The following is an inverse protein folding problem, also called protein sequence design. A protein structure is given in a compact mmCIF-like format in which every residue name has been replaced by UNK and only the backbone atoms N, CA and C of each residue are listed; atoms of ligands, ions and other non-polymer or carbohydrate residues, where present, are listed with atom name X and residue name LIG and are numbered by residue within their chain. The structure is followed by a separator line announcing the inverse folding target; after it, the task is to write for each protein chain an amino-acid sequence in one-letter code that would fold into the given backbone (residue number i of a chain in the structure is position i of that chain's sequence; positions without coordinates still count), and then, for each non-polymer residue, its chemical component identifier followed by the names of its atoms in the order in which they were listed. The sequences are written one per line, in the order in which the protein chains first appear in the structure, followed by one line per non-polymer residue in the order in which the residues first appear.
data_IF_434763907118
#
_entry.id   IF_434763907118
#
_cell.length_a   1.000
_cell.length_b   1.000
_cell.length_c   1.000
_cell.angle_alpha   90.00
_cell.angle_beta   90.00
_cell.angle_gamma   90.00
#
_symmetry.space_group_name_H-M   'P 1'
#
loop_
_entity.id
_entity.type
_entity.pdbx_description
1 polymer ?
#
# COMPACT_ATOMS: atom_id res chain seq x y z
N UNK A 1 6.94 -19.59 -11.96
CA UNK A 1 7.46 -18.39 -11.74
C UNK A 1 8.58 -18.98 -11.50
N UNK A 2 9.09 -19.21 -10.84
CA UNK A 2 10.28 -19.99 -10.67
C UNK A 2 11.55 -20.27 -11.65
N UNK A 3 11.11 -20.77 -12.77
CA UNK A 3 11.81 -20.57 -14.31
C UNK A 3 12.35 -19.28 -14.73
N UNK A 4 10.65 -18.49 -14.61
CA UNK A 4 11.24 -17.62 -14.74
C UNK A 4 12.30 -16.48 -14.18
N UNK A 5 12.04 -16.57 -12.93
CA UNK A 5 12.80 -15.51 -11.97
C UNK A 5 14.21 -16.23 -11.68
N UNK A 6 14.51 -17.46 -11.89
CA UNK A 6 16.27 -18.28 -12.20
C UNK A 6 16.81 -17.45 -13.14
N UNK A 7 15.86 -17.31 -14.27
CA UNK A 7 16.77 -16.84 -15.80
C UNK A 7 16.87 -15.43 -15.32
N UNK A 8 16.18 -14.58 -14.68
CA UNK A 8 16.11 -13.45 -14.66
C UNK A 8 17.29 -12.79 -14.16
N UNK A 9 17.86 -13.99 -12.70
CA UNK A 9 18.76 -13.50 -11.83
C UNK A 9 19.93 -14.48 -12.60
N UNK A 10 19.58 -15.18 -13.31
CA UNK A 10 20.97 -15.90 -14.09
C UNK A 10 21.50 -14.63 -15.28
N UNK A 11 20.47 -14.29 -16.20
CA UNK A 11 20.64 -13.01 -16.71
C UNK A 11 21.92 -12.33 -16.54
N UNK A 12 21.05 -11.32 -15.24
CA UNK A 12 21.67 -10.21 -14.04
C UNK A 12 22.79 -10.51 -13.88
N UNK A 13 23.39 -11.68 -13.13
CA UNK A 13 24.31 -12.50 -12.63
C UNK A 13 26.09 -12.34 -13.53
N UNK A 14 25.52 -12.69 -14.94
CA UNK A 14 26.52 -13.09 -15.99
C UNK A 14 26.27 -11.65 -16.73
N UNK A 15 25.47 -10.28 -16.66
CA UNK A 15 26.04 -9.27 -16.84
C UNK A 15 26.79 -8.46 -15.96
N UNK A 16 27.01 -8.89 -14.69
CA UNK A 16 27.84 -8.45 -13.56
C UNK A 16 28.54 -8.65 -13.48
N UNK A 17 28.94 -10.23 -13.75
CA UNK A 17 30.41 -10.85 -13.93
C UNK A 17 31.18 -10.17 -14.67
N UNK A 18 30.78 -9.85 -15.99
CA UNK A 18 31.06 -9.14 -17.10
C UNK A 18 31.69 -8.21 -16.82
N UNK A 19 30.63 -7.36 -16.35
CA UNK A 19 31.17 -6.07 -16.05
C UNK A 19 32.18 -5.82 -15.08
N UNK A 20 32.59 -6.64 -14.06
CA UNK A 20 33.63 -6.92 -12.97
C UNK A 20 34.46 -7.18 -13.67
N UNK A 21 34.62 -8.67 -14.41
CA UNK A 21 35.75 -8.67 -15.30
C UNK A 21 36.59 -8.13 -15.97
N UNK A 22 35.67 -6.75 -16.90
CA UNK A 22 36.11 -6.00 -17.56
C UNK A 22 36.50 -4.83 -17.22
N UNK A 23 36.67 -4.58 -16.02
CA UNK A 23 36.64 -3.53 -14.57
C UNK A 23 37.59 -3.72 -13.60
N UNK A 24 38.68 -4.60 -13.62
CA UNK A 24 39.80 -4.63 -12.64
C UNK A 24 40.96 -3.61 -12.26
N UNK A 25 40.97 -2.72 -13.03
CA UNK A 25 42.07 -1.31 -13.16
C UNK A 25 40.90 0.13 -12.58
N UNK A 26 39.21 0.11 -13.32
CA UNK A 26 38.34 1.22 -13.11
C UNK A 26 37.63 1.19 -12.16
N UNK A 27 37.78 0.36 -10.33
CA UNK A 27 36.60 0.27 -9.65
C UNK A 27 36.33 1.77 -9.12
N UNK A 28 38.06 1.83 -8.33
CA UNK A 28 37.72 3.17 -7.64
C UNK A 28 37.18 4.55 -8.07
N UNK A 29 36.90 4.38 -8.87
CA UNK A 29 36.53 6.01 -9.52
C UNK A 29 35.08 6.51 -10.06
N UNK A 30 34.31 5.37 -9.82
CA UNK A 30 33.28 5.85 -10.88
C UNK A 30 32.17 5.75 -10.35
N UNK A 31 31.73 6.16 -8.72
CA UNK A 31 30.81 6.41 -8.36
C UNK A 31 29.26 7.39 -9.01
N UNK A 32 29.27 7.27 -10.28
CA UNK A 32 28.30 8.11 -10.39
C UNK A 32 26.56 6.92 -10.81
N UNK A 33 26.31 7.32 -9.94
CA UNK A 33 24.72 6.93 -10.50
C UNK A 33 24.17 7.06 -10.97
N UNK A 34 23.92 5.72 -11.74
CA UNK A 34 22.81 4.87 -12.42
C UNK A 34 22.16 4.05 -11.24
N UNK A 35 20.96 4.32 -11.15
CA UNK A 35 19.87 3.33 -10.30
C UNK A 35 19.84 2.44 -10.43
N UNK A 36 20.51 1.46 -9.84
CA UNK A 36 20.33 0.09 -10.01
C UNK A 36 19.66 -0.73 -8.88
N UNK A 37 18.60 -1.57 -9.26
CA UNK A 37 18.07 -2.51 -8.68
C UNK A 37 18.58 -2.88 -7.47
N UNK A 38 18.07 -3.24 -6.99
CA UNK A 38 18.21 -3.79 -5.49
C UNK A 38 18.98 -5.16 -5.62
N UNK A 39 18.30 -6.10 -6.55
CA UNK A 39 19.04 -7.38 -7.04
C UNK A 39 20.57 -6.97 -7.75
N UNK A 40 20.82 -5.80 -8.11
CA UNK A 40 21.92 -6.05 -8.72
C UNK A 40 23.15 -5.10 -7.71
N UNK A 41 22.40 -4.77 -6.31
CA UNK A 41 23.49 -4.78 -5.30
C UNK A 41 23.51 -5.93 -4.46
N UNK A 42 22.73 -6.76 -4.79
CA UNK A 42 22.83 -7.94 -3.79
C UNK A 42 24.14 -8.83 -4.53
N UNK A 43 23.45 -8.71 -5.92
CA UNK A 43 24.74 -9.64 -6.63
C UNK A 43 26.17 -8.81 -6.61
N UNK A 44 26.12 -7.85 -6.74
CA UNK A 44 27.73 -6.90 -6.37
C UNK A 44 28.17 -7.44 -5.03
N UNK A 45 27.44 -7.34 -4.12
CA UNK A 45 27.96 -7.27 -2.69
C UNK A 45 28.73 -9.07 -2.35
N UNK A 46 27.83 -10.15 -3.28
CA UNK A 46 28.06 -11.57 -3.02
C UNK A 46 29.08 -11.99 -3.98
N UNK A 47 29.39 -11.78 -5.28
CA UNK A 47 30.33 -11.47 -5.68
C UNK A 47 31.91 -11.01 -4.94
N UNK A 48 31.55 -10.06 -4.47
CA UNK A 48 32.77 -9.06 -3.63
C UNK A 48 33.29 -10.56 -2.45
N UNK A 49 32.26 -10.92 -1.94
CA UNK A 49 32.81 -11.56 -0.67
C UNK A 49 32.92 -12.80 -0.76
N UNK A 50 31.99 -13.65 -1.80
CA UNK A 50 32.32 -14.90 -2.32
C UNK A 50 33.51 -15.17 -3.02
N UNK A 51 34.04 -14.08 -3.72
CA UNK A 51 35.59 -14.82 -4.55
C UNK A 51 35.44 -15.74 -5.67
N UNK A 52 34.18 -16.14 -5.99
CA UNK A 52 34.43 -16.74 -6.96
C UNK A 52 33.37 -16.20 -8.24
N UNK A 53 33.49 -16.32 -9.15
CA UNK A 53 32.65 -15.51 -10.89
C UNK A 53 31.73 -16.49 -11.08
N UNK A 54 30.91 -17.46 -10.05
CA UNK A 54 29.56 -18.08 -9.87
C UNK A 54 29.03 -17.93 -8.37
N UNK A 55 27.74 -17.26 -8.82
CA UNK A 55 26.65 -17.08 -7.82
C UNK A 55 26.09 -18.85 -7.50
N UNK A 56 26.24 -18.55 -5.94
CA UNK A 56 26.27 -20.11 -5.81
C UNK A 56 24.27 -20.38 -5.52
N UNK A 57 24.05 -21.75 -5.45
CA UNK A 57 22.48 -22.09 -5.88
C UNK A 57 21.69 -21.71 -4.80
N UNK A 58 22.36 -21.64 -3.32
CA UNK A 58 21.39 -20.99 -2.50
C UNK A 58 21.72 -19.48 -2.27
N UNK A 59 22.31 -18.58 -3.04
CA UNK A 59 21.54 -17.47 -2.95
C UNK A 59 21.17 -17.10 -3.89
N UNK A 60 20.98 -18.04 -5.24
CA UNK A 60 20.04 -17.92 -6.03
C UNK A 60 18.99 -18.50 -5.69
N UNK A 61 18.40 -18.92 -4.91
CA UNK A 61 17.28 -19.29 -4.16
C UNK A 61 17.08 -18.81 -3.12
N UNK A 62 17.90 -18.05 -2.28
CA UNK A 62 17.73 -16.44 -1.48
C UNK A 62 16.78 -15.50 -2.32
N UNK A 63 17.45 -15.12 -3.53
CA UNK A 63 16.91 -14.09 -4.23
C UNK A 63 15.49 -14.61 -4.63
N UNK A 64 15.29 -15.57 -5.47
CA UNK A 64 14.35 -16.15 -5.70
C UNK A 64 13.27 -15.48 -4.85
N UNK A 65 13.62 -16.17 -3.77
CA UNK A 65 12.33 -16.11 -2.72
C UNK A 65 12.13 -14.45 -1.54
N UNK A 66 13.25 -13.89 -2.49
CA UNK A 66 13.27 -11.89 -1.66
C UNK A 66 12.28 -11.58 -2.70
N UNK A 67 12.12 -12.00 -4.11
CA UNK A 67 12.11 -11.77 -5.21
C UNK A 67 10.12 -11.91 -5.00
N UNK A 68 9.97 -13.20 -4.92
CA UNK A 68 8.52 -13.46 -4.57
C UNK A 68 7.97 -12.93 -3.63
N UNK A 69 8.66 -12.52 -2.62
CA UNK A 69 8.10 -11.87 -0.89
C UNK A 69 7.79 -10.43 -1.42
N UNK A 70 8.62 -9.52 -2.19
CA UNK A 70 8.43 -8.00 -2.06
C UNK A 70 7.23 -8.42 -3.58
N UNK A 71 7.57 -8.75 -4.79
CA UNK A 71 6.17 -8.80 -5.82
C UNK A 71 4.68 -9.04 -5.13
N UNK A 72 4.69 -10.39 -4.11
CA UNK A 72 3.78 -10.85 -3.07
C UNK A 72 3.24 -9.55 -2.20
N UNK A 73 4.37 -8.80 -1.73
CA UNK A 73 3.68 -7.57 -0.72
C UNK A 73 3.61 -6.44 -1.22
N UNK A 74 4.40 -5.86 -2.30
CA UNK A 74 3.94 -4.93 -3.13
C UNK A 74 2.61 -4.77 -4.14
N UNK A 75 2.23 -6.01 -4.79
CA UNK A 75 0.77 -6.56 -5.16
C UNK A 75 -0.05 -6.57 -4.10
N UNK A 76 -0.20 -7.44 -3.10
CA UNK A 76 -1.32 -7.62 -2.92
C UNK A 76 -1.81 -6.76 -1.81
N UNK A 77 -1.33 -5.66 -1.06
CA UNK A 77 -1.48 -5.00 -0.67
C UNK A 77 -2.10 -3.75 -1.20
N UNK A 78 -1.16 -2.95 -1.83
CA UNK A 78 -1.63 -2.13 -2.85
C UNK A 78 -3.38 -2.09 -4.03
N UNK A 79 -3.22 -3.72 -4.24
CA UNK A 79 -4.14 -3.66 -5.06
C UNK A 79 -5.50 -3.65 -4.01
N UNK A 80 -5.36 -4.23 -3.02
CA UNK A 80 -6.48 -3.99 -1.62
C UNK A 80 -6.86 -2.62 -1.78
N UNK A 81 -6.20 -2.23 -1.26
CA UNK A 81 -5.97 -0.50 -1.14
C UNK A 81 -6.85 0.16 -2.37
N UNK A 82 -6.51 -0.25 -3.19
CA UNK A 82 -7.04 0.60 -4.51
C UNK A 82 -8.58 -0.13 -4.36
N UNK A 83 -8.88 -0.80 -4.26
CA UNK A 83 -10.01 -1.51 -4.14
C UNK A 83 -11.13 -0.44 -3.19
N UNK A 84 -10.40 -0.42 -2.09
CA UNK A 84 -10.91 0.20 -1.64
C UNK A 84 -11.32 2.12 -1.32
N UNK A 85 -10.28 2.50 -1.89
CA UNK A 85 -9.68 3.54 -2.95
C UNK A 85 -10.92 4.36 -3.47
N UNK A 86 -11.59 2.91 -4.49
CA UNK A 86 -12.00 3.29 -5.40
C UNK A 86 -13.95 3.10 -4.86
N UNK A 87 -14.21 2.12 -3.76
CA UNK A 87 -15.39 2.23 -3.02
C UNK A 87 -15.92 3.24 -2.27
N UNK A 88 -14.60 3.74 -1.77
CA UNK A 88 -14.92 4.98 -0.69
C UNK A 88 -15.29 6.29 -1.65
N UNK A 89 -14.25 6.37 -2.94
CA UNK A 89 -14.91 7.65 -4.00
C UNK A 89 -16.25 7.57 -4.40
N UNK A 90 -16.99 6.62 -4.49
CA UNK A 90 -17.78 5.64 -5.38
C UNK A 90 -18.99 6.34 -4.23
N UNK A 91 -18.68 6.26 -2.97
CA UNK A 91 -19.75 6.59 -1.52
C UNK A 91 -19.64 7.82 -1.28
N UNK A 92 -18.66 8.57 -1.70
CA UNK A 92 -18.17 10.41 -1.12
C UNK A 92 -18.49 10.88 -2.55
N UNK A 93 -18.77 11.08 -3.53
CA UNK A 93 -19.13 12.01 -4.53
C UNK A 93 -18.08 12.99 -4.48
N UNK A 94 -18.40 14.12 -3.43
CA UNK A 94 -17.73 15.28 -3.08
C UNK A 94 -16.22 14.96 -2.85
N UNK A 95 -15.63 13.61 -2.46
CA UNK A 95 -14.29 13.20 -2.22
C UNK A 95 -13.82 13.52 -3.55
N UNK A 96 -14.60 12.48 -4.77
CA UNK A 96 -13.87 12.25 -6.09
C UNK A 96 -14.23 13.16 -6.73
N UNK A 97 -15.28 14.37 -6.82
CA UNK A 97 -14.98 15.66 -7.00
C UNK A 97 -13.69 16.24 -7.22
N UNK A 98 -13.46 16.74 -5.79
CA UNK A 98 -12.12 17.25 -5.17
C UNK A 98 -10.83 16.35 -5.77
N UNK A 99 -10.62 15.10 -5.98
CA UNK A 99 -9.47 14.48 -6.11
C UNK A 99 -9.16 14.67 -7.75
N UNK A 100 -10.51 14.74 -8.52
CA UNK A 100 -10.44 15.07 -10.20
C UNK A 100 -10.38 16.53 -10.57
N UNK A 101 -10.91 17.34 -9.46
CA UNK A 101 -10.22 18.65 -9.59
C UNK A 101 -8.94 19.03 -9.42
N UNK A 102 -8.39 18.12 -8.02
CA UNK A 102 -7.11 18.52 -7.89
C UNK A 102 -6.22 18.06 -8.94
N UNK A 103 -6.49 16.82 -10.08
CA UNK A 103 -5.66 15.66 -11.15
C UNK A 103 -5.95 16.93 -12.36
N UNK A 104 -7.24 17.50 -12.55
CA UNK A 104 -7.37 18.14 -13.97
C UNK A 104 -6.45 19.76 -13.24
N UNK A 105 -6.41 20.79 -12.00
CA UNK A 105 -5.71 21.57 -11.87
C UNK A 105 -4.32 21.45 -11.87
N UNK A 106 -3.25 20.37 -11.86
CA UNK A 106 -1.96 19.59 -11.91
C UNK A 106 -1.60 19.00 -13.36
N UNK A 107 -2.73 18.63 -13.88
CA UNK A 107 -2.13 17.61 -15.27
C UNK A 107 -2.97 18.35 -16.13
N UNK A 108 -3.86 19.12 -16.39
CA UNK A 108 -4.55 19.27 -17.32
C UNK A 108 -5.95 17.84 -17.61
N UNK A 109 -5.64 18.12 -19.08
CA UNK A 109 -6.09 16.73 -19.72
C UNK A 109 -5.96 15.26 -19.62
N UNK A 110 -6.66 14.60 -19.26
CA UNK A 110 -6.15 12.94 -18.98
C UNK A 110 -5.12 12.61 -20.33
N UNK A 111 -4.91 13.18 -21.27
CA UNK A 111 -4.21 12.86 -22.39
C UNK A 111 -3.08 13.11 -22.26
N UNK A 112 -1.83 12.92 -22.33
CA UNK A 112 -0.79 13.24 -21.79
C UNK A 112 -0.31 12.95 -20.67
N UNK A 113 -0.82 12.95 -19.61
CA UNK A 113 -0.78 12.59 -18.09
C UNK A 113 0.57 11.59 -18.15
N UNK A 114 0.40 10.57 -18.61
CA UNK A 114 1.77 9.63 -18.47
C UNK A 114 2.72 9.60 -18.90
N UNK A 115 3.08 11.11 -20.14
CA UNK A 115 4.01 11.45 -20.40
C UNK A 115 4.63 12.43 -19.56
N UNK A 116 3.92 13.54 -18.87
CA UNK A 116 3.74 14.23 -17.86
C UNK A 116 4.84 13.84 -16.78
N UNK A 117 4.38 12.71 -16.34
CA UNK A 117 4.82 12.20 -14.87
C UNK A 117 6.35 11.37 -15.82
N UNK A 118 6.34 11.44 -16.54
CA UNK A 118 7.38 10.41 -17.01
C UNK A 118 8.76 11.96 -17.22
N UNK A 119 8.18 12.43 -17.45
CA UNK A 119 9.07 14.25 -17.89
C UNK A 119 9.54 14.94 -16.51
N UNK A 120 8.41 14.73 -15.51
CA UNK A 120 8.63 15.57 -14.45
C UNK A 120 7.48 14.91 -13.71
N UNK A 121 8.47 13.52 -12.35
CA UNK A 121 7.37 13.08 -11.62
C UNK A 121 7.31 13.30 -10.25
N UNK A 122 7.69 14.73 -9.88
CA UNK A 122 8.07 15.76 -8.82
C UNK A 122 6.73 16.38 -8.90
N UNK A 123 5.40 16.63 -9.94
CA UNK A 123 3.95 16.67 -10.00
C UNK A 123 3.34 15.94 -9.34
N UNK A 124 3.79 14.63 -9.10
CA UNK A 124 3.18 13.88 -7.99
C UNK A 124 3.05 14.19 -6.69
N UNK A 125 3.85 15.13 -6.20
CA UNK A 125 3.88 16.03 -5.13
C UNK A 125 3.02 17.36 -4.62
N UNK A 126 2.31 17.15 -5.81
CA UNK A 126 1.06 18.86 -6.08
C UNK A 126 0.06 18.06 -5.57
N UNK A 127 -0.33 16.30 -5.50
CA UNK A 127 -1.49 15.73 -5.11
C UNK A 127 -1.76 15.51 -3.65
N UNK A 128 -1.82 16.61 -3.07
CA UNK A 128 -1.97 15.98 -1.35
C UNK A 128 -3.17 15.91 -1.55
N UNK A 129 -4.22 15.99 -1.70
CA UNK A 129 -5.59 15.36 -1.53
C UNK A 129 -5.39 14.22 -1.82
N UNK A 130 -5.28 13.72 -3.16
CA UNK A 130 -4.80 12.35 -3.45
C UNK A 130 -4.31 11.37 -2.60
N UNK A 131 -2.77 12.44 -2.07
CA UNK A 131 -2.60 11.42 -1.29
C UNK A 131 -3.09 11.16 0.19
N UNK A 132 -4.20 12.49 1.02
CA UNK A 132 -4.93 12.28 2.19
C UNK A 132 -5.71 11.50 1.58
N UNK A 133 -6.86 11.02 0.74
CA UNK A 133 -7.68 10.11 0.30
C UNK A 133 -7.18 8.77 0.71
N UNK A 134 -5.74 8.72 -0.10
CA UNK A 134 -4.89 7.08 0.09
C UNK A 134 -4.57 7.12 1.26
N UNK A 135 -3.82 7.89 2.06
CA UNK A 135 -4.22 7.99 3.77
C UNK A 135 -5.38 7.51 5.00
N UNK A 136 -6.58 7.69 4.47
CA UNK A 136 -7.75 8.08 5.26
C UNK A 136 -8.14 6.57 4.61
N UNK A 137 -7.77 6.13 3.41
CA UNK A 137 -8.39 4.76 2.80
C UNK A 137 -7.60 3.55 3.55
N UNK A 138 -5.91 4.01 3.64
CA UNK A 138 -5.29 3.12 4.43
C UNK A 138 -5.77 2.69 6.20
N UNK A 139 -6.01 4.07 6.83
CA UNK A 139 -6.61 4.80 8.09
C UNK A 139 -7.79 2.91 8.38
N UNK A 140 -8.74 3.72 7.70
CA UNK A 140 -10.13 2.64 7.42
C UNK A 140 -9.97 1.09 7.11
N UNK A 141 -9.12 0.59 5.82
CA UNK A 141 -9.30 -0.61 5.35
C UNK A 141 -7.33 -0.93 5.50
N UNK A 142 -6.95 -1.03 6.70
CA UNK A 142 -5.25 -1.33 6.56
C UNK A 142 -5.14 -2.46 5.99
N UNK A 143 -4.60 -3.05 4.79
CA UNK A 143 -4.39 -4.01 4.36
C UNK A 143 -3.23 -4.97 5.13
N UNK A 144 -2.41 -4.75 6.33
CA UNK A 144 -1.98 -5.66 6.44
C UNK A 144 -1.85 -5.14 8.32
N UNK A 145 -1.26 -6.15 8.71
CA UNK A 145 -0.69 -5.78 10.26
C UNK A 145 -0.16 -6.80 10.57
N UNK A 146 0.69 -6.81 11.95
CA UNK A 146 2.06 -7.45 12.21
C UNK A 146 2.00 -8.16 13.82
N UNK A 147 2.26 -9.27 13.95
CA UNK A 147 2.60 -9.98 15.38
C UNK A 147 4.47 -10.35 15.65
N UNK A 148 4.72 -9.99 16.70
CA UNK A 148 5.56 -10.14 16.81
C UNK A 148 5.87 -11.28 18.21
N UNK A 149 6.52 -12.25 17.83
CA UNK A 149 7.56 -13.24 19.07
C UNK A 149 7.61 -12.34 19.98
N UNK A 150 6.82 -12.49 21.29
CA UNK A 150 6.72 -11.94 22.71
C UNK A 150 8.35 -12.23 23.18
N UNK A 151 9.29 -12.00 24.44
CA UNK A 151 10.66 -12.32 24.96
C UNK A 151 10.17 -12.76 26.54
N UNK A 152 11.06 -13.41 27.12
CA UNK A 152 11.05 -13.77 28.09
C UNK A 152 11.73 -12.33 29.55
N UNK A 153 12.26 -11.51 28.23
CA UNK A 153 13.04 -10.24 29.08
C UNK A 153 12.61 -9.06 28.68
N UNK A 154 11.11 -9.01 28.28
CA UNK A 154 10.21 -8.08 27.49
C UNK A 154 8.67 -8.16 28.33
N UNK A 155 7.99 -7.25 29.31
CA UNK A 155 7.24 -6.47 29.82
C UNK A 155 6.40 -5.68 29.37
N UNK A 156 4.95 -5.40 28.85
CA UNK A 156 4.75 -4.22 28.26
C UNK A 156 3.97 -3.82 29.43
N UNK A 157 3.91 -2.43 29.86
CA UNK A 157 3.77 -1.85 31.09
C UNK A 157 2.36 -0.81 30.30
N UNK A 158 1.31 -1.01 31.09
CA UNK A 158 0.24 -0.20 30.84
C UNK A 158 -0.43 -0.06 32.08
N UNK A 159 -0.85 1.59 32.18
CA UNK A 159 -1.62 1.70 33.68
C UNK A 159 -1.22 0.80 34.66
N UNK A 160 0.05 0.84 35.05
CA UNK A 160 0.80 0.52 36.18
C UNK A 160 1.05 -0.98 36.31
N UNK A 161 0.55 -1.60 35.12
CA UNK A 161 0.08 -3.14 35.47
C UNK A 161 1.14 -3.64 34.19
N UNK A 162 2.07 -4.32 34.93
CA UNK A 162 3.23 -5.08 33.92
C UNK A 162 2.50 -6.70 32.81
N UNK A 163 2.57 -6.75 32.07
CA UNK A 163 2.02 -7.44 30.99
C UNK A 163 2.96 -8.54 29.97
N UNK A 164 3.60 -9.54 31.28
CA UNK A 164 4.39 -10.52 30.32
C UNK A 164 4.37 -10.73 29.36
N UNK A 165 5.02 -10.61 28.16
CA UNK A 165 5.39 -10.94 26.90
C UNK A 165 5.74 -12.60 26.34
N UNK A 166 6.37 -13.27 27.59
CA UNK A 166 7.35 -14.22 26.76
C UNK A 166 6.18 -15.56 26.69
N UNK A 167 6.58 -16.01 25.68
CA UNK A 167 5.54 -17.14 25.07
C UNK A 167 4.07 -16.78 24.24
N UNK A 168 3.98 -15.63 24.03
CA UNK A 168 3.13 -14.88 23.34
C UNK A 168 3.26 -14.09 22.39
N UNK A 169 2.84 -14.23 21.34
CA UNK A 169 2.59 -12.78 20.22
C UNK A 169 1.83 -12.00 20.28
N UNK A 170 2.93 -10.71 20.50
CA UNK A 170 2.25 -9.18 20.39
C UNK A 170 2.14 -8.56 19.44
N UNK A 171 0.18 -8.47 19.24
CA UNK A 171 -0.42 -7.93 17.92
C UNK A 171 -0.75 -6.67 17.81
N UNK A 172 0.09 -6.03 16.76
CA UNK A 172 -0.63 -4.22 17.04
C UNK A 172 -1.65 -4.67 15.99
N UNK A 173 -3.18 -4.08 16.33
CA UNK A 173 -4.29 -4.06 15.80
C UNK A 173 -4.68 -2.70 15.16
N UNK A 174 -4.35 -2.56 13.85
CA UNK A 174 -4.18 -1.13 12.85
C UNK A 174 -5.57 -1.00 13.00
N UNK A 175 -6.63 -2.20 12.49
CA UNK A 175 -7.99 -1.82 12.09
C UNK A 175 -8.84 -1.20 13.73
N UNK A 176 -8.48 -2.01 14.52
CA UNK A 176 -9.48 -1.42 16.09
C UNK A 176 -8.61 0.38 16.60
N UNK A 177 -6.89 0.41 16.52
CA UNK A 177 -6.95 1.32 16.86
C UNK A 177 -6.92 2.65 15.98
N UNK A 178 -7.31 2.11 14.66
CA UNK A 178 -7.23 3.44 13.66
C UNK A 178 -9.17 3.92 13.77
N UNK A 179 -9.75 3.41 14.59
CA UNK A 179 -11.04 3.32 14.40
C UNK A 179 -11.38 3.96 16.35
N UNK A 180 -10.17 3.95 17.52
CA UNK A 180 -10.86 4.74 18.20
C UNK A 180 -10.42 6.19 18.20
N UNK A 181 -12.17 6.57 18.49
CA UNK A 181 -12.17 7.94 18.73
C UNK A 181 -11.51 8.95 19.51
N UNK A 182 -10.68 8.20 20.52
CA UNK A 182 -9.94 9.23 20.93
C UNK A 182 -8.30 9.16 20.65
N UNK A 183 -8.52 8.86 19.71
CA UNK A 183 -7.14 8.84 18.58
C UNK A 183 -7.58 9.59 17.28
N UNK A 184 -8.98 9.15 16.68
CA UNK A 184 -9.29 9.83 15.59
C UNK A 184 -10.32 9.67 15.59
N UNK A 185 -11.18 10.91 15.88
CA UNK A 185 -12.46 11.63 15.83
C UNK A 185 -13.05 11.41 14.87
N UNK A 186 -14.60 11.30 14.90
CA UNK A 186 -14.96 10.18 13.51
C UNK A 186 -15.04 9.72 13.01
N UNK A 187 -14.45 8.80 13.59
CA UNK A 187 -13.69 7.15 13.27
C UNK A 187 -14.07 6.24 12.32
N UNK A 188 -15.13 6.10 12.20
CA UNK A 188 -15.97 5.45 10.62
C UNK A 188 -16.24 5.98 10.00
N UNK A 189 -16.00 7.66 10.03
CA UNK A 189 -16.10 8.78 8.76
C UNK A 189 -14.70 8.39 7.86
N UNK A 190 -15.49 8.74 6.54
CA UNK A 190 -14.31 8.81 5.75
C UNK A 190 -14.03 10.54 5.63
N UNK A 191 -12.94 10.90 6.11
CA UNK A 191 -12.68 12.33 6.12
C UNK A 191 -10.90 12.42 5.89
N UNK A 192 -10.70 12.83 4.22
CA UNK A 192 -9.36 12.59 3.59
C UNK A 192 -8.72 13.80 4.44
N UNK A 193 -8.96 15.21 4.91
CA UNK A 193 -8.91 16.54 4.83
C UNK A 193 -7.98 16.26 6.41
N UNK A 194 -8.22 15.78 7.42
CA UNK A 194 -7.57 14.86 8.50
C UNK A 194 -5.77 14.98 8.10
N UNK A 195 -5.37 14.65 7.06
CA UNK A 195 -4.17 14.13 6.24
C UNK A 195 -3.28 15.29 5.50
N UNK A 196 -4.47 16.29 5.86
CA UNK A 196 -3.67 17.66 5.21
C UNK A 196 -3.05 18.68 5.91
N UNK A 197 -2.01 19.41 5.50
CA UNK A 197 -1.35 20.53 5.95
C UNK A 197 -2.86 21.18 7.05
N UNK A 198 -2.59 21.49 8.00
CA UNK A 198 -3.73 22.99 8.44
C UNK A 198 -3.43 24.17 7.83
N UNK A 199 -2.31 24.67 6.60
CA UNK A 199 -2.66 25.69 5.73
C UNK A 199 -3.10 25.39 4.38
N UNK A 200 -3.58 24.00 3.95
CA UNK A 200 -4.80 23.87 2.95
C UNK A 200 -5.88 24.11 3.45
N UNK A 201 -6.76 25.27 2.44
CA UNK A 201 -8.02 25.36 2.46
C UNK A 201 -8.98 24.36 2.53
N UNK A 202 -8.80 22.56 2.02
CA UNK A 202 -10.03 21.77 2.20
C UNK A 202 -9.41 21.23 4.13
N UNK A 203 -8.93 21.56 4.61
CA UNK A 203 -8.45 21.19 5.91
C UNK A 203 -9.65 21.41 7.26
N UNK A 204 -10.19 22.44 6.77
CA UNK A 204 -11.34 23.36 7.32
C UNK A 204 -12.50 22.83 6.93
N UNK A 205 -12.90 21.72 6.33
CA UNK A 205 -14.07 20.77 5.62
C UNK A 205 -14.77 20.71 6.97
N UNK A 206 -14.33 20.00 8.19
CA UNK A 206 -14.76 19.21 8.94
C UNK A 206 -13.93 19.37 10.54
N UNK A 207 -14.41 19.88 11.41
CA UNK A 207 -14.25 20.22 12.95
C UNK A 207 -12.93 19.13 13.39
N UNK A 208 -13.87 18.24 13.06
CA UNK A 208 -12.85 16.62 13.54
C UNK A 208 -11.55 16.66 12.48
N UNK A 209 -11.59 16.83 11.67
CA UNK A 209 -9.96 17.05 11.00
C UNK A 209 -9.04 17.92 11.63
N UNK A 210 -9.60 18.91 11.70
CA UNK A 210 -9.13 19.63 12.43
C UNK A 210 -8.17 19.14 14.19
N UNK A 211 -8.63 18.54 14.79
CA UNK A 211 -7.82 17.65 15.69
C UNK A 211 -6.85 17.53 15.77
N UNK A 212 -6.18 17.09 14.65
CA UNK A 212 -4.98 16.36 14.06
C UNK A 212 -5.11 14.91 14.34
N UNK A 213 -3.53 14.13 14.16
CA UNK A 213 -3.74 12.56 14.41
C UNK A 213 -2.47 12.70 15.83
N UNK A 214 -2.62 11.91 16.81
CA UNK A 214 -1.63 11.84 17.80
C UNK A 214 -0.43 11.33 17.18
N UNK A 215 0.93 11.55 17.81
CA UNK A 215 1.86 10.80 17.32
C UNK A 215 2.24 9.44 17.08
N UNK A 216 2.25 8.72 16.09
CA UNK A 216 2.54 7.36 16.29
C UNK A 216 0.78 6.51 16.13
N UNK A 217 0.27 7.63 16.14
CA UNK A 217 -1.35 6.62 15.97
C UNK A 217 -2.21 5.94 15.11
N UNK A 218 -0.99 6.69 13.67
CA UNK A 218 -1.42 6.33 11.85
C UNK A 218 -0.15 5.32 12.21
N UNK A 219 -0.33 4.39 11.53
CA UNK A 219 0.30 3.02 11.53
C UNK A 219 0.06 2.06 10.28
N UNK A 220 -0.10 2.53 9.20
CA UNK A 220 -0.70 1.44 8.34
C UNK A 220 0.58 0.17 7.46
N UNK A 221 1.67 1.04 8.03
CA UNK A 221 3.23 0.56 7.29
C UNK A 221 3.97 0.22 8.44
N UNK A 222 3.45 0.01 9.86
CA UNK A 222 4.24 -0.02 10.86
C UNK A 222 5.08 0.93 11.40
N UNK A 223 5.95 0.97 12.25
CA UNK A 223 7.27 1.92 12.90
C UNK A 223 7.95 0.97 12.97
N UNK A 224 9.47 1.28 13.08
CA UNK A 224 10.73 0.97 14.13
C UNK A 224 11.44 -0.04 12.97
N UNK A 225 12.09 -0.86 13.34
CA UNK A 225 13.02 -1.79 12.53
C UNK A 225 12.29 -2.66 11.44
N UNK A 226 10.81 -2.89 11.68
CA UNK A 226 10.02 -3.82 11.19
C UNK A 226 9.36 -2.83 10.13
N UNK A 227 8.99 -1.69 9.83
CA UNK A 227 8.71 -0.41 9.37
C UNK A 227 8.07 -0.88 7.86
N UNK A 228 7.23 -0.76 7.37
CA UNK A 228 7.40 -1.10 5.57
C UNK A 228 8.68 -0.70 4.80
N UNK A 229 9.54 -1.43 4.11
CA UNK A 229 10.23 -0.73 3.53
C UNK A 229 9.90 -0.49 2.25
N UNK A 230 9.03 -0.91 1.33
CA UNK A 230 7.99 -0.70 0.51
C UNK A 230 7.40 0.78 0.14
N UNK A 231 7.17 1.30 1.80
CA UNK A 231 6.04 2.64 1.85
C UNK A 231 5.88 3.48 0.68
N UNK A 232 7.12 4.16 0.23
CA UNK A 232 7.34 5.05 -0.27
C UNK A 232 6.89 5.04 -2.02
N UNK A 233 7.36 3.88 -2.17
CA UNK A 233 6.87 2.78 -3.38
C UNK A 233 5.53 2.58 -3.59
N UNK A 234 4.85 2.19 -2.43
CA UNK A 234 3.46 1.94 -2.79
C UNK A 234 2.54 3.00 -2.36
N UNK A 235 3.00 4.49 -1.67
CA UNK A 235 2.38 5.72 -2.02
C UNK A 235 2.22 6.01 -3.48
N UNK A 236 3.44 5.70 -4.14
CA UNK A 236 3.48 6.00 -5.03
C UNK A 236 2.72 5.98 -6.14
N UNK A 237 2.94 4.14 -6.26
CA UNK A 237 2.08 3.34 -7.26
C UNK A 237 0.78 3.73 -7.04
N UNK A 238 0.13 3.62 -5.81
CA UNK A 238 -1.39 3.89 -5.59
C UNK A 238 -1.78 5.08 -5.70
N UNK A 239 -1.08 6.39 -5.96
CA UNK A 239 -1.35 7.70 -6.09
C UNK A 239 -1.10 7.97 -7.54
N UNK A 240 -0.21 7.12 -8.80
CA UNK A 240 -0.58 7.37 -9.98
C UNK A 240 -1.51 6.61 -10.55
N UNK A 241 -2.02 5.01 -9.95
CA UNK A 241 -3.03 4.32 -10.19
C UNK A 241 -4.18 5.50 -9.98
N UNK A 242 -4.33 6.40 -8.69
CA UNK A 242 -5.21 6.80 -8.85
C UNK A 242 -5.49 8.16 -9.51
N UNK A 243 -4.67 8.44 -10.22
CA UNK A 243 -4.33 10.09 -10.65
C UNK A 243 -4.84 8.92 -12.39
N UNK A 244 -4.47 8.05 -12.73
CA UNK A 244 -4.63 7.54 -14.40
C UNK A 244 -5.96 6.91 -14.55
N UNK A 245 -6.75 6.59 -13.05
CA UNK A 245 -8.07 5.83 -13.54
C UNK A 245 -9.36 6.54 -13.16
N UNK A 246 -9.50 7.32 -11.81
CA UNK A 246 -10.39 7.82 -11.44
C UNK A 246 -10.98 9.34 -12.51
N UNK A 247 -10.28 9.59 -13.02
CA UNK A 247 -10.95 10.44 -14.17
C UNK A 247 -11.45 9.59 -15.58
N UNK A 248 -11.23 8.08 -15.70
CA UNK A 248 -10.96 7.32 -16.87
C UNK A 248 -12.44 6.82 -16.32
N UNK A 249 -12.57 5.93 -15.32
CA UNK A 249 -13.48 4.50 -14.82
C UNK A 249 -14.37 5.55 -13.52
N UNK A 250 -15.65 4.89 -13.46
CA UNK A 250 -16.30 4.50 -12.34
C UNK A 250 -16.49 3.33 -12.58
N UNK A 251 -15.95 2.56 -10.92
CA UNK A 251 -15.79 1.20 -10.27
C UNK A 251 -17.14 1.84 -8.77
N UNK A 252 -17.87 1.20 -9.20
CA UNK A 252 -19.05 0.84 -8.59
C UNK A 252 -19.33 -1.10 -8.18
N UNK A 253 -19.24 -0.67 -6.15
CA UNK A 253 -19.34 -2.06 -6.22
C UNK A 253 -21.08 -2.38 -6.43
N UNK A 254 -21.37 -4.01 -6.71
CA UNK A 254 -22.63 -4.31 -7.26
C UNK A 254 -22.86 -5.96 -6.51
N UNK A 255 -22.63 -5.85 -5.26
CA UNK A 255 -23.09 -7.09 -5.08
C UNK A 255 -24.34 -7.76 -5.10
N UNK A 256 -25.33 -7.23 -5.38
CA UNK A 256 -26.65 -7.74 -5.06
C UNK A 256 -26.84 -7.92 -6.77
N UNK A 257 -26.01 -7.63 -7.92
CA UNK A 257 -26.28 -8.11 -9.07
C UNK A 257 -25.18 -9.45 -8.69
N UNK A 258 -24.03 -9.27 -8.26
CA UNK A 258 -23.74 -10.83 -7.89
C UNK A 258 -24.51 -11.93 -7.30
N UNK A 259 -25.04 -11.64 -6.29
CA UNK A 259 -25.72 -12.44 -5.82
C UNK A 259 -26.56 -13.10 -6.80
N UNK A 260 -27.51 -12.37 -7.44
CA UNK A 260 -28.69 -12.84 -8.75
C UNK A 260 -27.76 -13.46 -9.07
N UNK A 261 -26.47 -13.36 -9.55
CA UNK A 261 -25.95 -14.22 -11.14
C UNK A 261 -25.55 -15.36 -10.20
N UNK A 262 -25.65 -15.63 -8.91
CA UNK A 262 -25.19 -16.74 -7.81
C UNK A 262 -26.48 -17.39 -7.59
N UNK A 263 -27.59 -16.81 -8.03
CA UNK A 263 -28.54 -17.28 -7.36
C UNK A 263 -29.11 -17.41 -6.12
N UNK A 264 -28.45 -16.50 -5.14
CA UNK A 264 -28.37 -16.39 -4.10
C UNK A 264 -29.78 -15.56 -3.94
N UNK A 265 -31.09 -15.89 -3.10
CA UNK A 265 -32.25 -15.13 -3.48
C UNK A 265 -32.40 -14.57 -2.18
N UNK A 266 -31.69 -14.08 -0.66
CA UNK A 266 -31.69 -13.50 0.12
C UNK A 266 -30.11 -13.58 0.25
N UNK A 267 -29.67 -12.39 0.97
CA UNK A 267 -28.39 -11.33 1.69
C UNK A 267 -27.84 -12.64 2.85
N UNK A 268 -26.66 -13.02 2.97
CA UNK A 268 -26.34 -14.09 3.41
C UNK A 268 -26.89 -13.94 4.78
N UNK A 269 -27.38 -15.12 6.10
CA UNK A 269 -27.58 -15.48 7.39
C UNK A 269 -26.32 -15.38 7.95
N UNK A 270 -25.73 -14.57 8.44
CA UNK A 270 -25.01 -14.00 9.89
C UNK A 270 -25.03 -13.17 10.18
N UNK A 271 -25.06 -13.31 11.80
CA UNK A 271 -24.98 -12.62 12.90
C UNK A 271 -26.02 -11.32 13.40
N UNK A 272 -26.44 -10.40 12.38
CA UNK A 272 -27.03 -9.31 12.70
C UNK A 272 -28.43 -9.45 11.87
N UNK A 273 -28.62 -10.45 10.97
CA UNK A 273 -29.40 -10.13 9.86
C UNK A 273 -28.89 -9.02 8.40
N UNK A 274 -28.24 -8.38 8.88
CA UNK A 274 -27.41 -7.31 7.99
C UNK A 274 -25.80 -7.82 7.42
N UNK A 275 -26.05 -7.84 6.06
CA UNK A 275 -24.86 -8.48 5.03
C UNK A 275 -23.86 -7.24 4.87
N UNK A 276 -23.48 -6.73 6.39
CA UNK A 276 -22.54 -5.73 5.77
C UNK A 276 -21.53 -5.23 7.62
N UNK A 277 -20.68 -4.41 7.20
CA UNK A 277 -19.69 -3.95 8.46
C UNK A 277 -19.73 -2.45 8.07
N UNK A 278 -20.32 -1.54 9.18
CA UNK A 278 -20.17 -0.21 8.80
C UNK A 278 -20.98 0.40 8.00
N UNK A 279 -22.23 -0.28 7.54
CA UNK A 279 -22.91 -0.14 6.65
C UNK A 279 -23.06 -0.25 5.17
N UNK A 280 -21.90 -0.99 4.89
CA UNK A 280 -21.48 -1.15 3.81
C UNK A 280 -21.11 -3.06 3.38
N UNK A 281 -21.30 -4.00 2.79
CA UNK A 281 -20.96 -5.46 2.06
C UNK A 281 -19.32 -5.23 1.81
N UNK A 282 -18.87 -4.30 1.74
CA UNK A 282 -17.68 -4.50 1.32
C UNK A 282 -15.92 -4.52 2.74
N UNK A 283 -17.11 -5.29 3.46
CA UNK A 283 -16.14 -5.45 5.03
C UNK A 283 -14.97 -6.29 4.73
N UNK A 284 -13.87 -5.89 5.63
CA UNK A 284 -12.62 -6.11 4.92
C UNK A 284 -12.51 -8.00 6.32
N UNK A 285 -11.92 -9.28 4.84
CA UNK A 285 -11.81 -9.94 5.28
C UNK A 285 -10.34 -10.02 5.70
N UNK A 286 -9.11 -10.70 6.60
CA UNK A 286 -8.29 -10.88 7.05
C UNK A 286 -7.79 -12.24 6.46
N UNK A 287 -7.31 -12.04 5.14
CA UNK A 287 -6.19 -13.32 4.37
C UNK A 287 -5.04 -13.44 4.59
N UNK A 288 -4.30 -13.13 3.54
CA UNK A 288 -2.97 -12.61 3.65
C UNK A 288 -2.68 -11.38 3.84
N UNK A 289 -3.58 -10.74 3.00
CA UNK A 289 -3.92 -9.56 3.52
C UNK A 289 -5.37 -9.00 3.72
N UNK A 290 -6.10 -8.05 4.02
CA UNK A 290 -7.13 -7.50 4.76
C UNK A 290 -7.69 -7.16 3.03
N UNK A 291 -8.68 -7.90 2.80
CA UNK A 291 -9.37 -7.82 1.32
C UNK A 291 -10.99 -7.54 1.77
N UNK A 292 -11.66 -6.94 0.03
CA UNK A 292 -12.52 -6.72 0.61
C UNK A 292 -13.65 -7.85 0.09
N UNK A 293 -14.89 -8.56 0.89
CA UNK A 293 -15.46 -9.14 1.18
C UNK A 293 -16.27 -9.74 -0.03
N UNK A 294 -16.07 -11.23 -0.67
CA UNK A 294 -16.47 -11.33 -2.05
C UNK A 294 -15.32 -11.11 -2.99
N UNK A 295 -14.53 -10.21 -2.83
CA UNK A 295 -13.60 -9.65 -3.47
C UNK A 295 -14.03 -8.60 -4.14
N UNK A 296 -15.31 -7.79 -3.95
CA UNK A 296 -15.80 -6.44 -4.55
C UNK A 296 -15.87 -6.93 -5.49
N UNK A 297 -17.21 -7.69 -5.84
CA UNK A 297 -17.50 -7.78 -7.23
C UNK A 297 -18.23 -6.34 -7.48
N UNK A 298 -17.58 -5.70 -8.69
CA UNK A 298 -17.63 -4.04 -9.22
C UNK A 298 -18.31 -4.47 -10.84
N UNK A 299 -18.90 -3.13 -10.97
CA UNK A 299 -19.45 -2.64 -12.06
C UNK A 299 -18.05 -1.28 -12.28
N UNK A 300 -17.44 -1.85 -13.72
CA UNK A 300 -16.27 -0.52 -14.36
C UNK A 300 -16.89 -0.30 -15.59
N UNK A 301 -17.17 0.98 -15.58
CA UNK A 301 -18.04 2.12 -16.55
C UNK A 301 -16.45 3.20 -16.86
N UNK A 302 -16.58 3.12 -18.43
CA UNK A 302 -15.60 4.10 -18.97
C UNK A 302 -16.42 5.65 -18.69
N UNK A 303 -16.35 6.60 -18.23
CA UNK A 303 -16.83 8.16 -18.17
C UNK A 303 -16.93 8.44 -19.13
N UNK A 304 -18.08 9.01 -19.80
CA UNK A 304 -18.59 9.95 -20.89
C UNK A 304 -17.58 11.29 -20.33
N UNK A 305 -16.78 11.29 -21.07
CA UNK A 305 -16.12 12.87 -21.49
C UNK A 305 -16.79 13.84 -22.14
#
# INVERSE_FOLDING_TARGET
MDNYLKKVIQDRVEKRIALTDGKKDEMETNTKTSKRPAIDLAIDEFIMTEGEGKVSEEFQQVAIDQMKTFLFAGHDTSSSTMSYVYHLLNLHPEELARVTKEHDDVFGDIDGTAEKIKNDPKLLNELPYTTAVIKETLRLYPPASTARQGSPSLDLTYNNTSHPTSNIMVWINNHTMHRDASLFPSPDSFLPARFLPSSHPLYHLSPQAEVGIPKDAYRPFEKGPRACKGQELAMLEMKIICLMTVREFDVKACYDEWDAKLGREKPGDMLDGRRGMFGYRSYQEMKASGKPADGMPARVMRRKT
#
